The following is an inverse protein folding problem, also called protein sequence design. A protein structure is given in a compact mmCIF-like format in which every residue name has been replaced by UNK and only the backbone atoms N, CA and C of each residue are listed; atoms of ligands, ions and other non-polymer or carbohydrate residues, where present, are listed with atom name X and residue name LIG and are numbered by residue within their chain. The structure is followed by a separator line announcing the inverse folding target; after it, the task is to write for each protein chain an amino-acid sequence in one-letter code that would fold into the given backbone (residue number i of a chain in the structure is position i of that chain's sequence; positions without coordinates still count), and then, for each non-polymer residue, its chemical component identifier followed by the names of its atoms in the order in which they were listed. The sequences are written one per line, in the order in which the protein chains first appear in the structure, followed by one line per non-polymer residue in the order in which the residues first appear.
data_IF_688463923758
#
_entry.id   IF_688463923758
#
_cell.length_a   1.000
_cell.length_b   1.000
_cell.length_c   1.000
_cell.angle_alpha   90.00
_cell.angle_beta   90.00
_cell.angle_gamma   90.00
#
_symmetry.space_group_name_H-M   'P 1'
#
loop_
_entity.id
_entity.type
_entity.pdbx_description
1 polymer ?
#
# COMPACT_ATOMS: atom_id res chain seq x y z
N UNK A 1 -12.20 19.00 -12.00
CA UNK A 1 -10.77 18.48 -12.42
C UNK A 1 -11.56 17.27 -13.02
N UNK A 2 -10.41 16.65 -13.32
CA UNK A 2 -10.86 14.88 -14.23
C UNK A 2 -10.73 14.16 -12.98
N UNK A 3 -11.00 13.14 -12.38
CA UNK A 3 -11.36 12.18 -11.28
C UNK A 3 -11.17 10.77 -12.09
N UNK A 4 -10.90 9.43 -11.75
CA UNK A 4 -11.49 8.11 -11.74
C UNK A 4 -12.23 7.76 -10.90
N UNK A 5 -13.73 7.88 -11.76
CA UNK A 5 -14.71 7.62 -10.17
C UNK A 5 -15.62 6.23 -10.64
N UNK A 6 -15.67 5.84 -9.62
CA UNK A 6 -16.17 4.36 -9.08
C UNK A 6 -18.17 4.38 -9.16
N UNK A 7 -18.20 3.78 -10.21
CA UNK A 7 -20.09 3.80 -10.83
C UNK A 7 -20.51 2.48 -10.03
N UNK A 8 -19.88 1.47 -9.96
CA UNK A 8 -20.57 0.36 -9.49
C UNK A 8 -19.42 -0.99 -9.68
N UNK A 9 -19.76 -2.17 -9.14
CA UNK A 9 -19.07 -3.20 -9.09
C UNK A 9 -18.67 -3.05 -10.94
N UNK A 10 -17.11 -3.20 -11.17
CA UNK A 10 -16.77 -3.38 -12.42
C UNK A 10 -16.91 -2.42 -13.24
N UNK A 11 -17.17 -0.82 -12.77
CA UNK A 11 -17.74 0.26 -13.48
C UNK A 11 -16.77 1.02 -12.98
N UNK A 12 -15.79 1.80 -13.69
CA UNK A 12 -15.23 3.11 -13.29
C UNK A 12 -15.34 4.13 -14.63
N UNK A 13 -15.19 5.17 -14.36
CA UNK A 13 -15.53 6.17 -15.37
C UNK A 13 -14.41 7.66 -14.99
N UNK A 14 -13.84 8.71 -15.78
CA UNK A 14 -12.94 9.15 -15.98
C UNK A 14 -13.87 10.33 -16.26
N UNK A 15 -14.52 11.70 -15.12
CA UNK A 15 -15.35 12.30 -15.01
C UNK A 15 -14.81 13.39 -14.62
N UNK A 16 -15.02 14.60 -14.82
CA UNK A 16 -15.76 16.40 -14.26
C UNK A 16 -16.31 15.92 -12.88
N UNK A 17 -15.25 16.58 -11.89
CA UNK A 17 -15.67 16.57 -10.27
C UNK A 17 -15.15 17.86 -10.00
N UNK A 18 -15.64 18.48 -8.31
CA UNK A 18 -15.26 19.70 -8.34
C UNK A 18 -13.52 19.65 -8.14
N UNK A 19 -12.56 20.60 -8.23
CA UNK A 19 -11.67 20.79 -7.71
C UNK A 19 -11.67 20.73 -6.13
N UNK A 20 -10.46 20.35 -5.45
CA UNK A 20 -10.57 20.28 -4.10
C UNK A 20 -10.11 21.38 -3.67
N UNK A 21 -10.36 21.89 -2.42
CA UNK A 21 -10.06 23.44 -2.03
C UNK A 21 -9.49 23.38 -0.39
N UNK A 22 -9.11 24.27 0.17
CA UNK A 22 -8.19 24.04 1.71
C UNK A 22 -9.63 24.40 2.59
N UNK A 23 -10.14 23.67 3.21
CA UNK A 23 -11.04 23.42 3.99
C UNK A 23 -10.61 23.93 5.54
N UNK A 24 -9.16 23.25 6.54
CA UNK A 24 -8.38 23.71 7.08
C UNK A 24 -7.23 24.44 6.92
N UNK A 25 -7.05 25.10 7.82
CA UNK A 25 -5.50 25.97 8.11
C UNK A 25 -4.29 24.94 7.65
N UNK A 26 -4.61 23.66 8.30
CA UNK A 26 -3.31 22.22 7.89
C UNK A 26 -3.34 21.41 6.73
N UNK A 27 -4.21 22.30 5.77
CA UNK A 27 -4.42 21.35 4.80
C UNK A 27 -3.69 21.83 3.63
N UNK A 28 -3.03 21.11 2.80
CA UNK A 28 -2.47 21.65 1.32
C UNK A 28 -3.47 20.99 0.07
N UNK A 29 -3.14 21.13 -0.98
CA UNK A 29 -3.59 20.82 -2.26
C UNK A 29 -2.60 20.55 -3.31
N UNK A 30 -2.37 19.22 -3.54
CA UNK A 30 -1.61 18.45 -4.28
C UNK A 30 -2.14 17.95 -5.51
N UNK A 31 -1.27 18.92 -6.71
CA UNK A 31 -1.28 18.00 -8.06
C UNK A 31 -0.65 17.24 -7.84
N UNK A 32 -1.25 15.81 -8.39
CA UNK A 32 -1.18 14.72 -8.39
C UNK A 32 -0.02 14.44 -9.60
N UNK A 33 1.31 13.60 -9.71
CA UNK A 33 2.24 13.65 -10.60
C UNK A 33 1.86 12.18 -11.22
N UNK A 34 2.19 11.39 -9.84
CA UNK A 34 1.97 9.97 -10.21
C UNK A 34 0.96 9.60 -8.87
N UNK A 35 -0.18 8.18 -9.24
CA UNK A 35 -0.82 7.68 -8.26
C UNK A 35 -0.98 6.24 -8.93
N UNK A 36 -0.64 5.29 -7.99
CA UNK A 36 -0.89 3.73 -8.52
C UNK A 36 -2.29 3.01 -8.39
N UNK A 37 -2.21 2.14 -8.71
CA UNK A 37 -3.31 0.85 -8.52
C UNK A 37 -3.29 0.21 -7.67
N UNK A 38 -3.47 0.00 -6.63
CA UNK A 38 -3.33 -1.24 -5.51
C UNK A 38 -4.72 -2.13 -5.74
N UNK A 39 -3.97 -3.50 -5.40
CA UNK A 39 -5.12 -4.62 -4.77
C UNK A 39 -6.47 -3.94 -4.01
N UNK A 40 -5.85 -2.85 -3.42
CA UNK A 40 -7.61 -2.73 -2.46
C UNK A 40 -8.71 -2.00 -3.51
N UNK A 41 -7.92 -1.34 -4.68
CA UNK A 41 -8.96 -0.59 -5.23
C UNK A 41 -9.26 -1.88 -6.23
N UNK A 42 -8.36 -2.74 -6.88
CA UNK A 42 -9.40 -3.68 -7.26
C UNK A 42 -10.29 -4.85 -6.32
N UNK A 43 -10.09 -4.74 -5.03
CA UNK A 43 -11.22 -5.50 -4.62
C UNK A 43 -12.89 -4.48 -4.20
N UNK A 44 -12.33 -3.45 -4.31
CA UNK A 44 -13.63 -2.10 -4.22
C UNK A 44 -14.28 -2.21 -6.07
N UNK A 45 -13.46 -2.09 -6.80
CA UNK A 45 -13.95 -2.38 -8.25
C UNK A 45 -15.05 -3.51 -8.61
N UNK A 46 -13.97 -4.71 -7.90
CA UNK A 46 -14.76 -6.29 -8.00
C UNK A 46 -16.06 -6.07 -7.04
N UNK A 47 -16.29 -5.18 -6.28
CA UNK A 47 -17.46 -5.85 -5.44
C UNK A 47 -17.06 -6.61 -4.15
N UNK A 48 -15.80 -6.89 -3.96
CA UNK A 48 -15.38 -7.86 -2.96
C UNK A 48 -15.20 -6.98 -1.38
N UNK A 49 -15.10 -5.63 -1.69
CA UNK A 49 -15.05 -4.60 -0.76
C UNK A 49 -16.25 -3.86 -0.85
N UNK A 50 -16.47 -2.73 0.90
CA UNK A 50 -17.73 -1.92 0.52
C UNK A 50 -16.84 -0.17 -0.46
N UNK A 51 -17.77 -0.27 -1.60
CA UNK A 51 -17.37 1.11 -2.06
C UNK A 51 -18.90 1.71 -2.46
N UNK A 52 -18.83 2.94 -2.72
CA UNK A 52 -20.03 3.65 -2.83
C UNK A 52 -19.86 4.10 -4.46
N UNK A 53 -20.95 4.64 -5.15
CA UNK A 53 -21.03 4.78 -6.58
C UNK A 53 -20.86 6.71 -6.11
N UNK A 54 -19.54 7.39 -6.64
CA UNK A 54 -19.44 8.56 -6.81
C UNK A 54 -18.20 8.68 -6.13
N UNK A 55 -17.32 7.76 -5.43
CA UNK A 55 -15.66 7.74 -4.81
C UNK A 55 -15.21 7.91 -5.88
N UNK A 56 -14.31 8.71 -5.46
CA UNK A 56 -12.72 9.05 -6.11
C UNK A 56 -11.74 7.67 -6.20
N UNK A 57 -11.16 7.41 -6.63
CA UNK A 57 -10.45 6.29 -6.04
C UNK A 57 -8.84 6.32 -5.94
N UNK A 58 -8.32 5.84 -5.49
CA UNK A 58 -6.39 5.80 -5.41
C UNK A 58 -6.07 6.34 -3.81
N UNK A 59 -5.15 5.60 -3.61
CA UNK A 59 -5.00 5.97 -2.43
C UNK A 59 -2.82 5.72 -2.29
N UNK A 60 -2.22 5.68 -3.37
CA UNK A 60 -1.24 5.50 -3.82
C UNK A 60 -0.95 6.76 -4.33
N UNK A 61 -0.53 7.84 -3.71
CA UNK A 61 -0.50 9.08 -4.60
C UNK A 61 1.00 9.99 -3.80
N UNK A 62 1.42 10.53 -5.10
CA UNK A 62 2.51 11.66 -4.95
C UNK A 62 2.32 12.36 -6.15
N UNK A 63 2.27 13.64 -5.73
CA UNK A 63 2.82 14.58 -6.44
C UNK A 63 3.49 16.32 -5.96
N UNK A 64 3.41 17.65 -6.74
CA UNK A 64 3.78 18.89 -6.04
C UNK A 64 2.07 19.83 -5.40
N UNK A 65 3.30 20.24 -4.26
CA UNK A 65 2.34 21.18 -3.25
C UNK A 65 1.85 22.50 -4.32
N UNK A 66 0.46 22.39 -4.70
CA UNK A 66 0.05 23.97 -4.97
C UNK A 66 -0.56 24.93 -4.37
N UNK A 67 -1.33 24.34 -3.19
CA UNK A 67 -1.91 25.32 -2.21
C UNK A 67 -1.42 24.92 -0.95
N UNK A 68 -1.24 25.59 0.09
CA UNK A 68 -0.59 25.37 1.50
C UNK A 68 -1.71 26.49 2.22
N UNK A 69 -2.48 25.93 3.37
CA UNK A 69 -2.75 26.04 4.03
C UNK A 69 -2.03 27.32 5.08
N UNK A 70 -3.02 27.69 5.88
CA UNK A 70 -2.12 29.27 7.23
C UNK A 70 -1.29 28.52 7.96
N UNK A 71 -1.78 27.44 8.35
CA UNK A 71 -1.14 26.44 9.77
C UNK A 71 -0.05 25.43 9.34
N UNK A 72 0.09 25.54 8.19
CA UNK A 72 1.07 24.44 8.04
C UNK A 72 2.65 24.73 7.51
N UNK A 73 3.46 24.23 8.18
CA UNK A 73 4.93 24.79 8.33
C UNK A 73 6.12 23.62 7.67
N UNK A 74 5.96 22.46 7.64
CA UNK A 74 7.10 21.92 7.06
C UNK A 74 7.09 21.73 5.24
N UNK A 75 6.00 22.03 4.49
CA UNK A 75 6.18 21.88 3.20
C UNK A 75 5.28 23.13 2.66
N UNK A 76 5.65 23.45 1.23
CA UNK A 76 5.59 24.97 0.64
C UNK A 76 4.90 24.49 -0.67
N UNK A 77 4.42 25.23 -1.35
CA UNK A 77 4.04 25.95 -2.51
C UNK A 77 5.53 25.37 -3.72
N UNK A 78 5.31 24.29 -4.35
CA UNK A 78 6.26 23.36 -5.07
C UNK A 78 6.82 22.63 -4.95
N UNK A 79 6.93 22.24 -3.66
CA UNK A 79 7.78 20.79 -2.77
C UNK A 79 7.03 19.96 -3.10
N UNK A 80 7.66 18.54 -3.92
CA UNK A 80 7.38 17.21 -4.35
C UNK A 80 7.71 16.52 -2.71
N UNK A 81 6.16 15.97 -2.99
CA UNK A 81 5.41 14.96 -1.79
C UNK A 81 5.23 14.11 -2.30
N UNK A 82 5.39 12.62 -1.48
CA UNK A 82 4.95 11.54 -1.54
C UNK A 82 3.79 11.65 -0.42
N UNK A 83 2.21 11.14 -0.53
CA UNK A 83 1.29 10.92 0.45
C UNK A 83 1.16 9.28 0.82
N UNK A 84 1.71 9.23 2.14
CA UNK A 84 0.71 8.00 2.59
C UNK A 84 -0.54 7.71 2.16
N UNK A 85 -1.02 5.80 2.47
CA UNK A 85 -2.41 5.84 1.97
C UNK A 85 -3.31 6.13 3.12
N UNK A 86 -2.78 6.13 4.23
CA UNK A 86 -3.89 6.24 5.64
C UNK A 86 -3.52 8.33 6.07
N UNK A 87 -4.55 8.32 6.31
CA UNK A 87 -4.64 9.91 6.93
C UNK A 87 -4.67 10.10 8.44
N UNK A 88 -3.77 10.86 8.75
CA UNK A 88 -3.14 10.90 10.78
C UNK A 88 -3.21 12.08 11.33
N UNK A 89 -3.66 13.04 12.11
CA UNK A 89 -3.56 13.65 12.45
C UNK A 89 -1.84 14.63 13.02
N UNK A 90 -0.79 13.23 13.85
CA UNK A 90 0.59 13.33 13.98
C UNK A 90 0.80 13.79 15.62
N UNK A 91 -0.70 14.67 15.95
CA UNK A 91 -0.26 15.27 17.57
C UNK A 91 -0.90 14.57 18.52
N UNK A 92 -2.18 13.59 18.05
CA UNK A 92 -2.70 12.61 19.39
C UNK A 92 -2.08 11.66 19.79
N UNK A 93 -2.12 11.52 21.27
CA UNK A 93 -1.94 10.38 21.66
C UNK A 93 -0.93 9.12 20.40
N UNK A 94 -2.12 8.43 20.57
CA UNK A 94 -2.03 7.54 19.59
C UNK A 94 -0.71 7.52 18.43
N UNK A 95 -0.73 8.72 17.62
CA UNK A 95 0.17 9.18 16.75
C UNK A 95 1.35 9.95 17.13
N UNK A 96 1.63 10.55 18.61
CA UNK A 96 2.70 10.34 19.32
C UNK A 96 3.57 8.86 19.57
N UNK A 97 2.85 8.21 20.02
CA UNK A 97 3.26 6.69 20.25
C UNK A 97 3.68 5.33 19.31
N UNK A 98 3.44 6.21 17.98
CA UNK A 98 3.60 5.55 16.29
C UNK A 98 2.92 5.14 15.86
N UNK A 99 1.33 4.80 16.76
CA UNK A 99 -0.45 4.15 16.07
C UNK A 99 -0.78 5.13 15.55
N UNK A 100 -0.27 5.69 14.60
CA UNK A 100 -0.68 6.72 13.32
C UNK A 100 -1.93 5.81 12.86
N UNK A 101 -2.03 4.80 12.38
CA UNK A 101 -3.75 3.99 11.89
C UNK A 101 -4.65 3.93 12.92
N UNK A 102 -4.66 4.17 14.12
CA UNK A 102 -5.55 4.39 14.73
C UNK A 102 -5.47 5.71 15.60
N UNK A 103 -4.90 6.81 14.85
CA UNK A 103 -5.36 8.44 14.70
C UNK A 103 -6.42 8.68 15.80
N UNK A 104 -6.63 9.23 16.80
CA UNK A 104 -8.11 9.48 17.64
C UNK A 104 -8.67 10.81 17.23
N UNK A 105 -8.17 11.36 15.93
CA UNK A 105 -8.45 12.46 15.51
C UNK A 105 -9.60 12.07 14.59
N UNK A 106 -8.89 11.23 13.66
CA UNK A 106 -9.23 10.80 12.03
C UNK A 106 -10.43 9.28 12.09
N UNK A 107 -10.08 9.18 13.08
CA UNK A 107 -10.82 7.61 13.61
C UNK A 107 -12.50 8.22 14.12
N UNK A 108 -13.27 8.30 13.26
CA UNK A 108 -14.59 8.47 13.84
C UNK A 108 -14.99 6.64 14.43
N UNK A 109 -16.14 7.03 15.35
CA UNK A 109 -16.59 5.66 16.05
C UNK A 109 -17.10 4.55 14.56
N UNK A 110 -17.04 3.83 14.76
CA UNK A 110 -16.95 2.36 13.69
C UNK A 110 -15.78 2.40 12.82
N UNK A 111 -14.98 3.69 12.44
CA UNK A 111 -14.23 3.32 11.95
C UNK A 111 -12.77 2.61 11.89
N UNK A 112 -12.02 2.36 11.11
CA UNK A 112 -10.72 1.55 11.26
C UNK A 112 -9.97 2.32 10.58
N UNK A 113 -9.78 3.67 11.24
CA UNK A 113 -8.54 4.69 10.39
C UNK A 113 -8.98 5.91 8.94
N UNK A 114 -8.37 6.69 8.68
CA UNK A 114 -8.51 7.21 7.81
C UNK A 114 -7.63 6.97 6.63
N UNK A 115 -8.30 6.86 5.52
CA UNK A 115 -7.48 6.87 4.11
C UNK A 115 -8.29 7.53 3.18
N UNK A 116 -7.69 7.74 2.24
CA UNK A 116 -8.10 8.22 0.53
C UNK A 116 -8.50 7.50 -0.02
N UNK A 117 -9.32 7.39 -0.79
CA UNK A 117 -10.31 6.56 -1.73
C UNK A 117 -11.14 5.46 -1.22
N UNK A 118 -11.13 5.41 0.31
CA UNK A 118 -12.00 4.52 0.85
C UNK A 118 -13.18 4.57 1.64
N UNK A 119 -14.21 4.06 1.60
CA UNK A 119 -15.31 4.45 1.98
C UNK A 119 -15.58 4.40 3.64
N UNK A 120 -14.86 3.55 3.52
CA UNK A 120 -15.01 2.63 4.82
C UNK A 120 -14.24 3.35 6.09
N UNK A 121 -13.28 4.10 5.44
CA UNK A 121 -12.42 4.89 6.29
C UNK A 121 -11.90 6.47 6.30
N UNK A 122 -13.66 7.10 6.14
CA UNK A 122 -13.28 8.48 6.23
C UNK A 122 -13.88 9.16 5.14
N UNK A 123 -14.29 10.24 5.42
CA UNK A 123 -14.51 11.39 4.22
C UNK A 123 -13.51 11.64 3.31
N UNK A 124 -12.38 11.16 2.53
CA UNK A 124 -11.17 11.21 1.97
C UNK A 124 -11.11 10.84 0.70
N UNK A 125 -11.58 11.89 0.01
CA UNK A 125 -11.28 11.48 -1.58
C UNK A 125 -9.78 11.23 -1.89
N UNK A 126 -9.80 10.06 -2.90
CA UNK A 126 -9.34 9.19 -3.27
C UNK A 126 -8.12 10.53 -4.44
N UNK A 127 -6.78 9.91 -4.80
CA UNK A 127 -5.90 10.51 -5.70
C UNK A 127 -5.75 10.30 -7.02
N UNK A 128 -6.65 8.90 -7.49
CA UNK A 128 -6.96 9.06 -9.15
C UNK A 128 -7.41 9.87 -10.03
N UNK A 129 -6.75 11.30 -9.27
CA UNK A 129 -7.45 12.41 -10.07
C UNK A 129 -6.24 13.89 -10.39
N UNK A 130 -6.81 14.82 -10.47
CA UNK A 130 -5.48 15.72 -11.23
C UNK A 130 -5.48 16.75 -10.16
N UNK A 131 -5.85 16.56 -9.06
CA UNK A 131 -5.48 17.17 -7.39
C UNK A 131 -6.15 16.35 -6.25
N UNK A 132 -5.26 16.49 -5.37
CA UNK A 132 -6.30 16.14 -3.92
C UNK A 132 -6.00 17.19 -2.89
N UNK A 133 -6.74 16.82 -1.96
CA UNK A 133 -6.67 17.81 -0.33
C UNK A 133 -6.04 16.89 0.43
N UNK A 134 -5.04 17.66 0.68
CA UNK A 134 -4.44 16.27 2.11
C UNK A 134 -4.25 17.22 3.36
N UNK A 135 -5.31 16.62 4.21
CA UNK A 135 -5.39 17.29 5.54
C UNK A 135 -4.61 16.98 6.52
N UNK A 136 -3.68 17.70 7.55
CA UNK A 136 -2.23 17.55 8.53
C UNK A 136 -1.65 17.04 7.64
N UNK A 137 -0.97 18.52 6.87
CA UNK A 137 -0.19 18.39 5.80
C UNK A 137 1.18 17.93 6.35
N UNK A 138 1.55 18.82 7.67
CA UNK A 138 2.71 18.44 8.01
C UNK A 138 2.69 16.89 8.63
N UNK A 139 1.71 16.61 9.09
CA UNK A 139 2.35 14.92 9.30
C UNK A 139 2.02 14.15 7.60
N UNK A 140 1.50 14.01 6.95
CA UNK A 140 0.68 13.86 5.72
C UNK A 140 1.41 13.72 4.37
N UNK A 141 2.07 14.87 4.44
CA UNK A 141 2.98 15.19 3.24
C UNK A 141 4.78 14.33 3.77
N UNK A 142 5.04 13.64 2.91
CA UNK A 142 6.62 12.89 3.25
C UNK A 142 7.31 13.96 2.35
N UNK A 143 8.25 15.01 2.49
CA UNK A 143 9.02 15.51 1.17
C UNK A 143 9.90 14.95 0.34
N UNK A 144 10.11 14.95 -0.72
CA UNK A 144 11.07 14.12 -1.69
C UNK A 144 11.87 15.09 -2.31
N UNK A 145 13.00 14.62 -2.70
CA UNK A 145 14.16 15.22 -3.45
C UNK A 145 13.18 16.07 -4.36
N UNK A 146 14.05 17.12 -4.64
CA UNK A 146 13.03 18.08 -5.91
C UNK A 146 13.51 17.19 -7.56
N UNK A 147 12.70 17.34 -8.64
CA UNK A 147 12.91 17.01 -9.72
C UNK A 147 12.13 15.92 -10.34
N UNK A 148 12.50 15.31 -11.34
CA UNK A 148 11.16 14.41 -11.53
C UNK A 148 12.10 12.50 -11.60
N UNK A 149 13.49 12.78 -11.36
CA UNK A 149 14.20 11.41 -11.25
C UNK A 149 13.46 10.54 -10.33
N UNK A 150 13.59 9.05 -10.54
CA UNK A 150 12.94 8.36 -9.41
C UNK A 150 11.28 8.02 -9.16
N UNK A 151 10.53 8.63 -10.14
CA UNK A 151 9.41 9.09 -9.71
C UNK A 151 8.39 8.07 -9.13
N UNK A 152 8.78 7.26 -10.13
CA UNK A 152 8.03 5.60 -10.10
C UNK A 152 8.25 4.46 -8.69
N UNK A 153 9.52 4.55 -8.43
CA UNK A 153 10.14 4.46 -7.14
C UNK A 153 9.61 4.82 -6.01
N UNK A 154 9.62 6.40 -5.93
CA UNK A 154 8.40 7.05 -5.10
C UNK A 154 7.23 6.80 -4.73
N UNK A 155 6.51 6.55 -5.92
CA UNK A 155 5.31 6.07 -5.83
C UNK A 155 4.87 5.14 -5.06
N UNK A 156 6.11 4.02 -4.91
CA UNK A 156 5.47 2.69 -4.16
C UNK A 156 6.04 3.43 -2.43
N UNK A 157 6.55 4.34 -1.90
CA UNK A 157 7.00 5.01 -0.75
C UNK A 157 5.47 5.69 -0.24
N UNK A 158 3.79 5.41 -0.98
CA UNK A 158 3.02 5.93 -0.53
C UNK A 158 2.36 4.96 0.43
N UNK A 159 2.25 3.44 -0.39
CA UNK A 159 2.08 2.29 0.51
C UNK A 159 2.78 1.07 0.04
N UNK A 160 2.30 0.68 -0.94
CA UNK A 160 3.02 -1.03 -1.21
C UNK A 160 4.84 -1.20 -0.70
N UNK A 161 5.27 -0.24 -0.60
CA UNK A 161 6.69 -0.36 -0.19
C UNK A 161 6.49 -0.15 1.51
N UNK A 162 5.98 0.64 2.06
CA UNK A 162 5.88 0.52 3.54
C UNK A 162 5.14 -0.47 4.38
N UNK A 163 3.94 -0.93 3.56
CA UNK A 163 3.07 -2.14 3.91
C UNK A 163 4.01 -3.47 3.64
N UNK A 164 4.60 -3.54 3.00
CA UNK A 164 5.81 -4.68 2.76
C UNK A 164 6.59 -4.78 3.70
N UNK A 165 7.43 -3.55 4.55
CA UNK A 165 8.03 -3.53 5.28
C UNK A 165 7.65 -3.68 6.55
N UNK A 166 6.47 -3.09 6.70
CA UNK A 166 6.06 -3.34 7.94
C UNK A 166 5.03 -4.86 8.00
N UNK A 167 4.72 -5.60 7.46
CA UNK A 167 4.78 -7.11 7.40
C UNK A 167 6.16 -7.69 7.72
N UNK A 168 7.25 -7.55 7.45
CA UNK A 168 8.69 -7.68 8.28
C UNK A 168 8.83 -7.82 9.65
N UNK A 169 8.25 -6.56 9.85
CA UNK A 169 8.33 -5.59 11.42
C UNK A 169 7.22 -6.92 12.07
N UNK A 170 5.96 -7.12 11.44
CA UNK A 170 5.06 -7.97 12.47
C UNK A 170 5.56 -9.05 12.61
N UNK A 171 5.97 -9.77 11.42
CA UNK A 171 6.66 -11.39 11.64
C UNK A 171 8.32 -11.36 12.42
N UNK A 172 8.62 -10.01 12.87
CA UNK A 172 9.69 -10.08 13.42
C UNK A 172 11.07 -10.60 12.81
N UNK A 173 11.20 -10.02 11.60
CA UNK A 173 12.66 -10.64 11.16
C UNK A 173 13.56 -9.94 11.38
N UNK A 174 14.70 -11.10 11.91
CA UNK A 174 15.85 -10.73 12.24
C UNK A 174 16.97 -10.92 11.05
N UNK A 175 18.54 -10.52 11.36
CA UNK A 175 19.67 -10.81 10.51
C UNK A 175 20.13 -12.25 10.72
N UNK A 176 19.75 -12.77 9.22
CA UNK A 176 20.27 -14.24 9.26
C UNK A 176 19.21 -15.41 9.13
N UNK A 177 17.98 -14.75 9.73
CA UNK A 177 17.17 -15.51 9.15
C UNK A 177 16.59 -16.11 7.71
N UNK A 178 15.62 -17.16 7.84
CA UNK A 178 14.86 -17.45 6.56
C UNK A 178 13.73 -16.88 6.61
N UNK A 179 12.96 -16.32 5.18
CA UNK A 179 11.53 -16.35 5.04
C UNK A 179 11.25 -16.59 4.14
N UNK A 180 9.71 -17.08 3.99
CA UNK A 180 8.79 -17.05 3.25
C UNK A 180 7.95 -16.04 2.74
N UNK A 181 7.72 -15.79 1.76
CA UNK A 181 6.36 -14.59 1.48
C UNK A 181 5.36 -15.22 0.00
N UNK A 182 4.62 -15.08 0.82
CA UNK A 182 3.77 -15.89 0.08
C UNK A 182 2.29 -14.43 -0.51
N UNK A 183 2.67 -14.84 -2.16
CA UNK A 183 2.52 -14.04 -3.09
C UNK A 183 3.85 -12.93 -3.56
N UNK A 184 3.69 -13.26 -4.90
CA UNK A 184 5.20 -12.33 -5.52
C UNK A 184 4.17 -11.06 -6.51
N UNK A 185 2.89 -10.54 -5.41
CA UNK A 185 2.51 -9.54 -6.18
C UNK A 185 3.32 -8.47 -5.72
N UNK A 186 2.72 -6.75 -5.98
CA UNK A 186 3.67 -5.85 -5.30
C UNK A 186 4.06 -5.42 -4.27
N UNK A 187 2.98 -5.64 -3.23
CA UNK A 187 2.94 -5.97 -1.85
C UNK A 187 3.98 -7.51 -1.34
N UNK A 188 4.05 -8.17 -1.71
CA UNK A 188 4.79 -9.56 -1.50
C UNK A 188 6.39 -9.16 -2.14
N UNK A 189 6.65 -8.66 -3.25
CA UNK A 189 8.00 -8.19 -3.65
C UNK A 189 8.21 -7.28 -2.64
N UNK A 190 7.95 -5.92 -2.29
CA UNK A 190 8.55 -5.09 -1.20
C UNK A 190 8.71 -5.62 -0.18
N UNK A 191 8.30 -6.86 0.57
CA UNK A 191 8.46 -8.03 2.02
C UNK A 191 9.74 -8.52 1.26
N UNK A 192 9.73 -8.85 0.58
CA UNK A 192 10.81 -9.80 0.10
C UNK A 192 12.13 -9.15 0.06
N UNK A 193 11.92 -7.89 -0.65
CA UNK A 193 13.19 -6.60 -0.64
C UNK A 193 13.43 -6.25 1.11
N UNK A 194 12.22 -5.80 1.86
CA UNK A 194 12.61 -5.67 2.84
C UNK A 194 13.11 -6.59 4.02
N UNK A 195 12.54 -7.54 3.99
CA UNK A 195 13.50 -8.72 4.36
C UNK A 195 14.89 -8.92 4.22
N UNK A 196 15.22 -8.56 2.88
CA UNK A 196 16.86 -8.35 2.34
C UNK A 196 17.17 -7.41 2.94
N UNK A 197 16.94 -6.12 3.64
CA UNK A 197 17.38 -5.21 4.05
C UNK A 197 17.42 -4.59 5.23
N UNK A 198 16.79 -5.83 5.93
CA UNK A 198 16.94 -6.79 7.18
C UNK A 198 17.75 -7.37 8.12
N UNK A 199 18.10 -8.36 5.99
CA UNK A 199 19.85 -9.37 6.22
C UNK A 199 19.64 -9.94 6.49
N UNK A 200 18.11 -10.57 6.25
CA UNK A 200 17.25 -12.28 6.22
C UNK A 200 18.42 -12.95 5.10
N UNK A 201 19.15 -14.30 5.27
CA UNK A 201 19.97 -15.25 4.84
C UNK A 201 19.14 -15.70 3.89
N UNK A 202 18.06 -16.20 3.72
CA UNK A 202 17.59 -16.58 2.49
C UNK A 202 15.87 -16.03 2.41
N UNK A 203 15.71 -15.81 1.39
CA UNK A 203 13.58 -15.59 1.13
C UNK A 203 13.31 -16.12 0.02
N UNK A 204 12.33 -16.77 0.45
CA UNK A 204 11.44 -17.79 -0.65
C UNK A 204 10.35 -17.17 -1.18
N UNK A 205 9.69 -16.84 -2.06
CA UNK A 205 8.41 -16.36 -2.66
C UNK A 205 7.84 -16.94 -3.12
N UNK A 206 6.44 -17.11 -3.01
CA UNK A 206 6.04 -18.24 -3.39
C UNK A 206 4.92 -17.58 -4.25
N UNK A 207 4.31 -18.24 -5.63
CA UNK A 207 3.77 -17.49 -6.60
C UNK A 207 3.51 -19.11 -8.12
N UNK A 208 2.82 -18.43 -8.57
CA UNK A 208 2.82 -19.16 -9.71
C UNK A 208 2.74 -18.67 -11.18
N UNK A 209 2.75 -16.96 -11.21
CA UNK A 209 2.22 -16.18 -12.06
C UNK A 209 4.85 -15.86 -12.64
N UNK A 210 4.88 -16.71 -13.76
CA UNK A 210 6.31 -16.83 -13.94
C UNK A 210 6.51 -15.38 -14.09
N UNK A 211 6.50 -14.24 -14.93
CA UNK A 211 6.92 -12.93 -15.11
C UNK A 211 6.65 -12.34 -13.20
N UNK A 212 5.71 -12.90 -12.19
CA UNK A 212 6.05 -12.62 -10.65
C UNK A 212 7.50 -13.13 -10.06
N UNK A 213 7.33 -14.37 -10.40
CA UNK A 213 8.15 -15.20 -10.07
C UNK A 213 9.62 -14.98 -10.51
N UNK A 214 10.12 -14.26 -11.94
CA UNK A 214 11.32 -13.50 -12.72
C UNK A 214 11.71 -12.68 -11.76
N UNK A 215 10.44 -11.60 -11.28
CA UNK A 215 11.05 -10.38 -10.87
C UNK A 215 11.51 -10.50 -9.19
N UNK A 216 10.79 -11.59 -8.14
CA UNK A 216 10.99 -12.11 -7.04
C UNK A 216 12.61 -12.46 -7.56
N UNK A 217 13.36 -13.37 -8.31
CA UNK A 217 14.47 -13.61 -8.62
C UNK A 217 15.31 -12.33 -8.94
N UNK A 218 15.04 -11.74 -9.27
CA UNK A 218 15.55 -10.32 -10.03
C UNK A 218 16.17 -9.56 -8.76
N UNK A 219 15.54 -9.81 -7.42
CA UNK A 219 15.19 -8.97 -5.96
C UNK A 219 15.95 -9.71 -5.26
N UNK A 220 16.84 -10.82 -6.00
CA UNK A 220 17.59 -11.56 -5.20
C UNK A 220 17.22 -13.16 -4.36
N UNK A 221 15.77 -12.84 -4.43
CA UNK A 221 14.89 -14.23 -3.82
C UNK A 221 15.10 -14.98 -4.41
N UNK A 222 14.54 -16.27 -3.60
CA UNK A 222 14.48 -17.89 -4.34
C UNK A 222 13.04 -18.04 -4.84
N UNK A 223 12.47 -18.23 -6.25
CA UNK A 223 11.37 -17.99 -6.71
C UNK A 223 10.69 -19.60 -6.29
N UNK A 224 9.58 -19.91 -5.26
CA UNK A 224 8.94 -21.66 -5.56
C UNK A 224 7.88 -20.81 -6.73
N UNK A 225 7.53 -21.98 -7.34
CA UNK A 225 6.10 -22.19 -8.27
C UNK A 225 5.62 -22.72 -7.21
N UNK A 226 4.26 -22.73 -7.13
CA UNK A 226 3.03 -23.71 -6.43
C UNK A 226 2.72 -24.59 -7.55
N UNK A 227 2.47 -24.30 -8.66
CA UNK A 227 2.29 -25.53 -10.28
C UNK A 227 3.05 -26.48 -10.00
N UNK A 228 4.55 -26.40 -9.45
CA UNK A 228 5.58 -27.63 -9.48
C UNK A 228 5.07 -28.34 -8.55
N UNK A 229 4.90 -28.28 -7.24
CA UNK A 229 4.53 -29.08 -6.24
C UNK A 229 3.87 -28.35 -4.88
N UNK A 230 3.61 -28.91 -4.01
CA UNK A 230 3.67 -28.35 -2.65
C UNK A 230 4.89 -27.27 -2.43
N UNK A 231 4.31 -26.02 -2.05
CA UNK A 231 5.41 -25.10 -2.01
C UNK A 231 6.30 -25.00 -0.43
N UNK A 232 5.12 -25.95 0.52
CA UNK A 232 6.10 -26.00 1.96
C UNK A 232 7.14 -27.33 1.68
N UNK A 233 6.92 -28.16 1.03
CA UNK A 233 7.50 -29.53 0.23
C UNK A 233 9.07 -28.63 0.23
N UNK A 234 8.58 -28.06 -0.89
CA UNK A 234 9.76 -27.16 -2.08
C UNK A 234 10.60 -26.39 -1.21
N UNK A 235 10.19 -25.75 0.16
CA UNK A 235 11.11 -25.23 0.92
C UNK A 235 11.95 -25.66 2.04
N UNK A 236 11.22 -26.96 2.55
CA UNK A 236 11.95 -27.30 3.02
C UNK A 236 13.04 -27.93 2.73
N UNK A 237 12.43 -28.67 1.73
CA UNK A 237 13.84 -29.69 0.43
C UNK A 237 14.97 -28.44 0.55
N UNK A 238 14.70 -27.38 0.50
CA UNK A 238 16.05 -26.25 -0.02
C UNK A 238 16.66 -25.84 1.54
N UNK A 239 15.94 -26.60 2.53
CA UNK A 239 16.37 -26.12 4.19
C UNK A 239 16.66 -27.64 4.57
N UNK A 240 17.28 -28.42 3.84
CA UNK A 240 17.79 -29.50 4.90
C UNK A 240 16.32 -30.14 5.75
N UNK A 241 15.53 -30.35 5.37
CA UNK A 241 14.38 -30.96 6.52
C UNK A 241 13.65 -29.93 7.20
N UNK A 242 13.96 -28.66 7.16
CA UNK A 242 13.70 -27.32 8.10
C UNK A 242 12.34 -26.36 7.41
N UNK A 243 11.86 -25.94 8.12
CA UNK A 243 11.09 -24.76 7.90
C UNK A 243 11.43 -23.27 7.67
N UNK A 244 11.01 -22.33 6.98
CA UNK A 244 11.59 -20.60 7.52
C UNK A 244 11.12 -20.60 8.64
N UNK A 245 12.05 -19.56 9.27
CA UNK A 245 12.17 -18.71 10.98
C UNK A 245 11.10 -18.14 10.30
N UNK A 246 10.62 -17.26 9.64
CA UNK A 246 9.41 -16.55 9.67
C UNK A 246 8.69 -16.73 8.06
N UNK A 247 7.66 -15.87 8.12
CA UNK A 247 6.77 -16.39 7.13
C UNK A 247 5.26 -14.86 6.86
N UNK A 248 5.27 -14.36 5.70
CA UNK A 248 3.91 -13.38 5.66
C UNK A 248 3.51 -13.82 4.48
N UNK A 249 1.77 -13.41 4.44
CA UNK A 249 1.14 -13.90 3.39
C UNK A 249 0.94 -12.18 2.53
N UNK A 250 0.92 -12.41 1.61
CA UNK A 250 0.93 -11.17 0.87
C UNK A 250 -0.19 -11.56 -0.38
N UNK A 251 -0.96 -12.61 -0.06
CA UNK A 251 -2.10 -12.96 -1.01
C UNK A 251 -3.58 -12.53 -0.76
N UNK A 252 -3.57 -12.29 0.45
CA UNK A 252 -4.81 -12.04 1.25
C UNK A 252 -6.59 -13.09 0.01
N UNK A 253 -7.30 -12.15 0.00
CA UNK A 253 -8.32 -12.78 -0.38
C UNK A 253 -8.32 -13.44 -2.06
N UNK A 254 -7.73 -13.10 -2.73
CA UNK A 254 -7.47 -14.29 -3.90
C UNK A 254 -6.80 -15.27 -3.63
N UNK A 255 -6.44 -15.94 -2.83
CA UNK A 255 -5.40 -17.34 -2.50
C UNK A 255 -6.05 -18.47 -2.74
N UNK A 256 -5.58 -18.90 -4.03
CA UNK A 256 -6.12 -20.00 -4.73
C UNK A 256 -5.38 -21.49 -4.30
N UNK A 257 -6.48 -22.42 -3.84
CA UNK A 257 -6.06 -23.88 -3.79
C UNK A 257 -5.56 -24.09 -5.03
N UNK A 258 -5.28 -25.65 -4.91
CA UNK A 258 -4.61 -26.13 -5.96
C UNK A 258 -5.69 -26.67 -6.97
N UNK A 259 -7.15 -26.67 -6.19
CA UNK A 259 -8.60 -26.89 -7.58
C UNK A 259 -8.59 -25.54 -8.03
N UNK A 260 -8.36 -24.31 -7.62
CA UNK A 260 -8.45 -23.32 -8.78
C UNK A 260 -9.33 -22.26 -8.06
N UNK A 261 -9.63 -23.41 -6.93
CA UNK A 261 -11.25 -22.10 -6.68
C UNK A 261 -9.99 -20.70 -5.10
N UNK A 262 -11.10 -19.78 -5.10
CA UNK A 262 -10.31 -18.76 -4.07
C UNK A 262 -10.94 -19.11 -2.39
N UNK A 263 -9.74 -19.49 -1.65
CA UNK A 263 -9.76 -19.52 -0.53
C UNK A 263 -9.11 -18.66 0.14
N UNK A 264 -9.40 -17.75 0.78
CA UNK A 264 -8.92 -17.08 1.59
C UNK A 264 -7.57 -17.57 2.83
N UNK A 265 -8.07 -18.45 3.27
CA UNK A 265 -7.20 -19.22 4.09
C UNK A 265 -5.93 -20.20 3.97
N UNK A 266 -5.49 -20.00 2.72
CA UNK A 266 -4.94 -20.91 1.82
C UNK A 266 -3.53 -21.07 2.48
N UNK A 267 -3.14 -19.74 2.39
CA UNK A 267 -1.93 -19.53 2.74
C UNK A 267 -1.47 -20.05 4.54
N UNK A 268 -2.79 -20.09 5.17
CA UNK A 268 -2.76 -20.25 6.24
C UNK A 268 -2.62 -21.81 7.01
N UNK A 269 -3.45 -22.70 6.12
CA UNK A 269 -3.95 -23.74 6.36
C UNK A 269 -2.31 -24.65 5.64
#
# INVERSE_FOLDING_TARGET
MKAVVYKGPREVAVEEVDDPAIVDPTDVIVRITSTAICGSDLHMYEGRTDAEPGITFGHENMGIVEEVGQGVATVKSGDRVVLPFNVACGFCDNCRAGKSAFCLTVNEPGTAGGAYGYVGMGPYGGGQAEYLRVPFADYNCVPLPAGEEHEKDFAMLADIFPTGYHSTELAGVQPGETVAVYGAGPVGLMAAYSAQLKGASRIFVVDHVPNRLDLARDLGAEPINFDDGDPVQQITDALDGFGTDRGTDAVGYQATAASGEEHPATVLN
#
